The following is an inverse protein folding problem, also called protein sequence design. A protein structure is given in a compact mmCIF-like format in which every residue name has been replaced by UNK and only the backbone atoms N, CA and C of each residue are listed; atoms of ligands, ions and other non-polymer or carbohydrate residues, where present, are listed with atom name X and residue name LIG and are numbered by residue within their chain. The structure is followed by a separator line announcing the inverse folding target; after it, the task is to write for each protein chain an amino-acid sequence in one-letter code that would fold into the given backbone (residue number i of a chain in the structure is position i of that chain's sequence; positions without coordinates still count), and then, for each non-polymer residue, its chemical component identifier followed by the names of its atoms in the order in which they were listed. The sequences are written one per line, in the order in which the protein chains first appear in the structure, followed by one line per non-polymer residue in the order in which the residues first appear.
data_IF_254472695434
#
_entry.id   IF_254472695434
#
_cell.length_a   1.000
_cell.length_b   1.000
_cell.length_c   1.000
_cell.angle_alpha   90.00
_cell.angle_beta   90.00
_cell.angle_gamma   90.00
#
_symmetry.space_group_name_H-M   'P 1'
#
loop_
_entity.id
_entity.type
_entity.pdbx_description
1 polymer ?
#
# COMPACT_ATOMS: atom_id res chain seq x y z
N UNK A 1 3.59 -9.15 38.15
CA UNK A 1 3.62 -9.40 37.25
C UNK A 1 2.89 -10.57 36.69
N UNK A 2 3.03 -12.05 37.05
CA UNK A 2 2.86 -13.09 36.56
C UNK A 2 0.84 -13.53 36.35
N UNK A 3 0.61 -12.72 37.64
CA UNK A 3 -1.02 -12.98 37.02
C UNK A 3 -1.91 -11.82 35.94
N UNK A 4 -1.45 -10.96 35.38
CA UNK A 4 -1.92 -10.47 35.12
C UNK A 4 -1.44 -10.76 33.21
N UNK A 5 -0.33 -11.37 33.37
CA UNK A 5 0.59 -12.07 31.59
C UNK A 5 -0.50 -13.00 32.03
N UNK A 6 -0.84 -14.03 32.89
CA UNK A 6 -1.72 -15.23 32.75
C UNK A 6 -2.85 -15.01 32.45
N UNK A 7 -3.52 -13.45 32.56
CA UNK A 7 -4.82 -13.85 32.64
C UNK A 7 -5.28 -12.74 31.02
N UNK A 8 -4.12 -12.29 30.80
CA UNK A 8 -3.73 -11.94 28.74
C UNK A 8 -3.53 -13.10 28.13
N UNK A 9 -2.59 -14.24 28.20
CA UNK A 9 -2.19 -15.30 27.57
C UNK A 9 -3.95 -16.34 26.92
N UNK A 10 -4.63 -16.39 28.44
CA UNK A 10 -5.97 -17.10 28.68
C UNK A 10 -7.06 -16.05 27.76
N UNK A 11 -7.18 -15.08 27.97
CA UNK A 11 -7.69 -13.83 26.92
C UNK A 11 -7.61 -13.70 25.72
N UNK A 12 -6.33 -14.40 25.11
CA UNK A 12 -6.03 -14.39 23.39
C UNK A 12 -6.25 -16.15 22.92
N UNK A 13 -6.03 -17.03 23.97
CA UNK A 13 -6.28 -18.61 23.46
C UNK A 13 -8.13 -18.75 23.18
N UNK A 14 -9.02 -17.94 24.23
CA UNK A 14 -10.28 -18.22 23.64
C UNK A 14 -10.04 -17.21 22.50
N UNK A 15 -9.50 -16.42 21.51
CA UNK A 15 -9.45 -16.35 20.40
C UNK A 15 -8.45 -17.02 19.59
N UNK A 16 -8.24 -18.16 19.54
CA UNK A 16 -7.88 -19.06 18.96
C UNK A 16 -9.04 -20.65 18.41
N UNK A 17 -8.23 -21.33 17.54
CA UNK A 17 -9.40 -22.02 17.19
C UNK A 17 -9.36 -23.32 17.93
N UNK A 18 -7.54 -23.52 18.83
CA UNK A 18 -7.80 -24.43 19.81
C UNK A 18 -6.42 -25.53 19.16
N UNK A 19 -6.48 -25.43 17.53
CA UNK A 19 -5.37 -26.24 17.05
C UNK A 19 -4.64 -25.28 16.55
N UNK A 20 -2.88 -25.58 16.62
CA UNK A 20 -1.86 -24.86 16.78
C UNK A 20 -1.50 -23.80 16.96
N UNK A 21 -2.32 -23.85 18.22
CA UNK A 21 -2.80 -22.29 19.36
C UNK A 21 -1.76 -21.24 19.43
N UNK A 22 0.11 -21.98 18.99
CA UNK A 22 0.59 -21.74 19.48
C UNK A 22 1.20 -19.99 18.26
N UNK A 23 0.99 -20.38 16.91
CA UNK A 23 1.46 -19.68 15.95
C UNK A 23 0.17 -18.28 15.84
N UNK A 24 -1.09 -18.75 16.24
CA UNK A 24 -2.14 -17.86 16.55
C UNK A 24 -2.44 -17.59 17.61
N UNK A 25 -1.66 -17.81 18.65
CA UNK A 25 -1.39 -16.72 19.92
C UNK A 25 -0.46 -15.77 19.30
N UNK A 26 1.03 -16.10 18.61
CA UNK A 26 1.99 -15.34 18.13
C UNK A 26 1.67 -14.30 17.36
N UNK A 27 0.41 -14.55 16.57
CA UNK A 27 -0.39 -13.73 15.57
C UNK A 27 -1.41 -12.30 16.09
N UNK A 28 -1.77 -12.85 17.31
CA UNK A 28 -2.57 -11.95 17.82
C UNK A 28 -1.53 -11.01 18.54
N UNK A 29 -0.65 -11.47 19.25
CA UNK A 29 0.25 -10.71 20.16
C UNK A 29 1.07 -9.82 19.14
N UNK A 30 1.21 -9.78 18.57
CA UNK A 30 2.09 -9.43 16.99
C UNK A 30 0.82 -8.59 16.55
N UNK A 31 -0.37 -8.41 16.24
CA UNK A 31 -1.18 -7.31 15.21
C UNK A 31 -1.17 -6.74 16.79
N UNK A 32 -1.74 -6.88 18.28
CA UNK A 32 -1.53 -6.52 19.22
C UNK A 32 -0.32 -5.28 19.35
N UNK A 33 0.59 -5.60 19.20
CA UNK A 33 2.01 -4.77 19.33
C UNK A 33 2.03 -4.00 18.23
N UNK A 34 1.88 -4.36 17.15
CA UNK A 34 1.41 -3.00 16.05
C UNK A 34 0.82 -1.97 16.17
N UNK A 35 -0.22 -2.54 16.23
CA UNK A 35 -1.60 -1.80 17.51
C UNK A 35 -1.27 -0.47 18.24
N UNK A 36 -0.69 -0.67 19.39
CA UNK A 36 0.25 -0.11 20.53
C UNK A 36 1.25 0.69 19.56
N UNK A 37 2.35 0.32 19.17
CA UNK A 37 2.81 1.27 18.02
C UNK A 37 2.56 2.09 17.03
N UNK A 38 1.34 1.94 16.27
CA UNK A 38 0.30 2.88 15.54
C UNK A 38 -0.33 3.95 16.49
N UNK A 39 -0.87 3.66 17.37
CA UNK A 39 -1.54 4.31 18.77
C UNK A 39 -0.22 5.32 19.22
N UNK A 40 0.75 4.71 19.61
CA UNK A 40 1.76 5.52 20.20
C UNK A 40 2.35 6.81 19.08
N UNK A 41 2.42 6.46 18.18
CA UNK A 41 2.98 7.39 16.79
C UNK A 41 1.88 8.11 16.94
N UNK A 42 0.25 7.91 16.54
CA UNK A 42 -0.76 8.82 16.65
C UNK A 42 -0.53 9.70 17.42
N UNK A 43 -0.61 9.39 18.85
CA UNK A 43 -0.64 10.07 20.00
C UNK A 43 0.95 11.34 20.00
N UNK A 44 1.71 10.91 19.81
CA UNK A 44 3.43 11.84 19.74
C UNK A 44 2.61 12.98 18.40
N UNK A 45 2.22 12.61 17.33
CA UNK A 45 1.79 13.38 16.73
C UNK A 45 0.83 14.57 16.81
N UNK A 46 0.21 14.00 17.73
CA UNK A 46 -1.18 15.11 18.05
C UNK A 46 -2.23 15.97 16.91
N UNK A 47 -2.28 14.86 16.21
CA UNK A 47 -3.19 14.89 14.67
C UNK A 47 -4.44 14.46 14.73
N UNK A 48 -5.46 15.35 15.02
CA UNK A 48 -6.58 14.83 14.60
C UNK A 48 -6.87 15.30 13.29
N UNK A 49 -6.87 13.52 12.12
CA UNK A 49 -7.05 13.74 10.87
C UNK A 49 -8.76 13.44 10.44
N UNK A 50 -8.74 14.75 9.40
CA UNK A 50 -10.18 14.58 8.62
C UNK A 50 -10.74 13.51 8.19
N UNK A 51 -12.02 13.25 8.98
CA UNK A 51 -12.87 12.12 8.26
C UNK A 51 -13.80 12.31 7.07
N UNK A 52 -13.47 11.45 5.78
CA UNK A 52 -14.33 11.82 4.70
C UNK A 52 -15.76 12.29 4.87
N UNK A 53 -16.27 13.61 4.79
CA UNK A 53 -17.86 14.05 5.14
C UNK A 53 -18.58 13.51 3.61
N UNK A 54 -18.19 13.26 2.45
CA UNK A 54 -18.42 13.09 1.20
C UNK A 54 -18.30 11.81 0.51
N UNK A 55 -19.36 10.77 0.07
CA UNK A 55 -18.74 9.21 -0.68
C UNK A 55 -17.83 9.71 -1.92
N UNK A 56 -17.76 11.00 -2.28
CA UNK A 56 -16.81 11.13 -3.90
C UNK A 56 -15.50 11.79 -3.30
N UNK A 57 -15.17 12.00 -1.87
CA UNK A 57 -13.86 11.95 -1.37
C UNK A 57 -13.19 10.89 -1.49
N UNK A 58 -12.52 9.98 -2.24
CA UNK A 58 -11.79 8.85 -2.00
C UNK A 58 -10.89 8.40 -1.01
N UNK A 59 -10.18 9.53 -0.78
CA UNK A 59 -8.83 9.57 0.12
C UNK A 59 -8.84 10.68 0.98
N UNK A 60 -7.82 10.90 2.01
CA UNK A 60 -8.12 12.72 2.74
C UNK A 60 -6.76 12.26 3.34
N UNK A 61 -5.78 13.19 2.78
CA UNK A 61 -4.69 13.10 3.06
C UNK A 61 -4.56 13.94 4.60
N UNK A 62 -4.06 13.25 6.12
CA UNK A 62 -3.27 13.44 7.10
C UNK A 62 -3.19 14.81 7.45
N UNK A 63 -3.35 15.22 8.70
CA UNK A 63 -2.64 17.15 9.13
C UNK A 63 -1.49 16.36 9.32
N UNK A 64 -0.49 15.33 8.93
CA UNK A 64 0.95 15.16 9.53
C UNK A 64 1.97 16.06 8.55
N UNK A 65 0.94 16.72 8.11
CA UNK A 65 1.94 18.03 7.29
C UNK A 65 3.08 18.61 7.52
N UNK A 66 2.84 18.46 8.74
CA UNK A 66 4.27 19.49 9.32
C UNK A 66 5.38 18.93 9.72
N UNK A 67 5.89 17.27 9.22
CA UNK A 67 7.23 16.76 9.30
C UNK A 67 7.80 16.85 7.70
N UNK A 68 8.68 17.88 7.34
CA UNK A 68 9.00 17.79 6.32
C UNK A 68 10.48 16.95 6.30
N UNK A 69 10.52 16.04 5.78
CA UNK A 69 11.40 15.36 5.62
C UNK A 69 12.55 15.73 4.17
N UNK A 70 13.26 15.52 4.32
CA UNK A 70 15.06 15.94 3.50
C UNK A 70 15.06 14.85 2.23
N UNK A 71 14.57 14.43 1.21
CA UNK A 71 15.06 13.41 0.11
C UNK A 71 15.99 13.09 0.11
N UNK A 72 17.18 14.30 0.14
CA UNK A 72 18.38 13.95 -0.04
C UNK A 72 18.86 13.11 1.73
N UNK A 73 18.47 13.59 2.88
CA UNK A 73 18.59 12.52 3.89
C UNK A 73 18.33 11.27 4.17
N UNK A 74 16.93 11.76 3.48
CA UNK A 74 15.93 10.17 3.72
C UNK A 74 16.92 8.57 2.69
N UNK A 75 17.13 9.22 1.00
CA UNK A 75 17.75 8.36 0.12
C UNK A 75 19.28 7.88 0.88
N UNK A 76 20.09 8.96 1.51
CA UNK A 76 21.28 8.50 2.12
C UNK A 76 21.20 7.91 3.44
N UNK A 77 20.02 8.20 4.70
CA UNK A 77 20.06 7.16 5.52
C UNK A 77 19.02 5.74 5.20
N UNK A 78 18.60 5.37 4.16
CA UNK A 78 18.29 4.59 3.19
C UNK A 78 19.20 3.85 2.05
N UNK A 79 20.70 4.39 2.49
CA UNK A 79 21.06 3.74 1.51
C UNK A 79 21.89 1.91 1.39
N UNK A 80 21.58 1.60 -0.08
CA UNK A 80 21.50 0.17 0.30
C UNK A 80 20.21 -0.39 0.07
N UNK A 81 19.37 0.13 1.06
CA UNK A 81 18.28 -0.74 0.14
C UNK A 81 17.09 -0.40 -0.83
N UNK A 82 17.31 -1.53 -1.86
CA UNK A 82 16.47 -1.83 -2.99
C UNK A 82 14.86 -0.51 -2.94
N UNK A 83 14.29 -0.52 -2.27
CA UNK A 83 13.38 0.25 -2.32
C UNK A 83 13.51 1.49 -2.88
N UNK A 84 15.06 2.66 -2.63
CA UNK A 84 15.17 4.10 -2.64
C UNK A 84 16.20 4.04 -4.01
N UNK A 85 16.44 2.66 -4.45
CA UNK A 85 17.08 2.94 -5.57
C UNK A 85 16.40 3.54 -6.53
N UNK A 86 17.77 4.81 -6.91
CA UNK A 86 17.10 5.54 -8.04
C UNK A 86 15.56 6.58 -7.72
N UNK A 87 15.80 6.61 -5.98
CA UNK A 87 13.85 7.19 -5.91
C UNK A 87 14.08 8.82 -6.20
N UNK A 88 14.87 9.75 -6.64
CA UNK A 88 14.91 10.84 -7.05
C UNK A 88 14.39 11.01 -8.49
N UNK A 89 15.26 10.04 -9.15
CA UNK A 89 15.02 9.87 -10.32
C UNK A 89 13.70 9.42 -11.22
N UNK A 90 13.41 8.29 -10.59
CA UNK A 90 11.89 8.07 -10.15
C UNK A 90 10.90 8.90 -9.75
N UNK A 91 11.00 10.04 -8.90
CA UNK A 91 10.31 11.11 -8.43
C UNK A 91 10.24 11.83 -9.71
N UNK A 92 11.10 12.06 -10.34
CA UNK A 92 11.23 13.50 -10.85
C UNK A 92 10.45 12.66 -12.47
N UNK A 93 10.44 12.03 -12.42
CA UNK A 93 9.77 10.81 -13.82
C UNK A 93 8.47 10.47 -13.46
N UNK A 94 7.78 10.50 -12.36
CA UNK A 94 6.58 10.62 -12.10
C UNK A 94 5.94 11.91 -12.24
N UNK A 95 6.47 12.93 -11.87
CA UNK A 95 6.01 14.18 -11.53
C UNK A 95 5.80 15.27 -12.71
N UNK A 96 6.53 14.97 -13.55
CA UNK A 96 7.16 15.53 -14.94
C UNK A 96 6.26 15.16 -15.36
N UNK A 97 5.48 14.24 -16.14
CA UNK A 97 4.00 14.30 -17.26
C UNK A 97 2.85 14.91 -16.13
N UNK A 98 2.89 14.80 -14.75
CA UNK A 98 1.68 15.27 -14.36
C UNK A 98 1.77 17.18 -14.37
N UNK A 99 2.79 17.52 -14.41
CA UNK A 99 3.26 18.71 -14.12
C UNK A 99 3.29 19.45 -16.24
N UNK A 100 3.49 18.70 -16.80
CA UNK A 100 3.17 18.69 -18.28
C UNK A 100 1.88 18.66 -18.94
N UNK A 101 0.75 17.41 -17.75
CA UNK A 101 -0.27 17.54 -18.45
C UNK A 101 -1.09 18.33 -18.01
N UNK A 102 -0.94 18.92 -16.58
CA UNK A 102 -1.60 20.28 -15.91
C UNK A 102 -1.47 21.74 -17.21
N UNK A 103 -0.42 21.65 -18.33
CA UNK A 103 -0.57 22.43 -19.55
C UNK A 103 -1.06 21.54 -20.82
N UNK A 104 -1.24 20.31 -20.74
CA UNK A 104 -2.07 19.78 -22.07
C UNK A 104 -3.08 18.10 -21.75
N UNK A 105 -3.95 18.36 -21.79
CA UNK A 105 -4.67 17.21 -21.26
C UNK A 105 -4.46 16.02 -22.84
N UNK A 106 -4.32 14.70 -22.32
CA UNK A 106 -4.45 13.74 -23.22
C UNK A 106 -4.29 12.18 -22.50
N UNK A 107 -5.33 11.68 -22.65
CA UNK A 107 -5.26 10.11 -22.57
C UNK A 107 -4.91 8.85 -22.62
N UNK A 108 -4.72 7.78 -22.33
CA UNK A 108 -4.58 6.58 -23.33
C UNK A 108 -4.73 5.32 -22.38
N UNK A 109 -5.40 4.29 -23.41
CA UNK A 109 -5.54 2.78 -22.93
C UNK A 109 -5.53 1.63 -23.50
N UNK A 110 -5.58 0.49 -22.39
CA UNK A 110 -5.99 -0.54 -22.62
C UNK A 110 -5.27 -1.82 -22.93
N UNK A 111 -6.01 -2.72 -22.44
CA UNK A 111 -5.65 -4.31 -22.65
C UNK A 111 -4.77 -4.89 -21.29
N UNK A 112 -5.39 -5.52 -20.59
CA UNK A 112 -5.11 -6.04 -19.35
C UNK A 112 -6.38 -6.98 -18.92
N UNK A 113 -5.98 -8.51 -19.25
CA UNK A 113 -7.10 -9.55 -18.52
C UNK A 113 -7.79 -9.66 -17.21
N UNK A 114 -7.28 -8.75 -16.51
CA UNK A 114 -7.68 -8.42 -15.21
C UNK A 114 -7.67 -6.54 -15.14
N UNK A 115 -8.56 -5.63 -15.21
CA UNK A 115 -8.47 -4.74 -15.39
C UNK A 115 -8.23 -3.71 -13.58
N UNK A 116 -7.48 -4.25 -13.01
CA UNK A 116 -6.94 -3.57 -11.77
C UNK A 116 -5.28 -4.10 -11.67
N UNK A 117 -4.72 -3.22 -11.31
CA UNK A 117 -3.10 -3.24 -10.63
C UNK A 117 -3.15 -3.16 -9.34
N UNK A 118 -2.60 -4.12 -8.25
CA UNK A 118 -2.52 -3.84 -6.75
C UNK A 118 -1.02 -2.90 -5.97
N UNK A 119 -1.18 -2.95 -5.26
CA UNK A 119 0.20 -2.12 -4.72
C UNK A 119 0.05 -1.87 -3.62
N UNK A 120 0.83 -2.18 -2.73
CA UNK A 120 0.77 -1.93 -1.10
C UNK A 120 1.74 -0.21 -0.72
N UNK A 121 0.84 0.15 0.04
CA UNK A 121 1.33 1.73 -0.21
C UNK A 121 2.27 1.50 0.73
N UNK A 122 3.45 2.20 0.73
CA UNK A 122 4.79 2.21 1.69
C UNK A 122 4.72 3.40 2.53
N UNK A 123 3.90 4.94 1.66
CA UNK A 123 4.47 5.74 2.00
C UNK A 123 3.55 7.06 1.19
N UNK A 124 2.83 7.84 2.16
CA UNK A 124 1.76 8.94 1.38
C UNK A 124 2.90 10.21 1.61
N UNK A 125 3.07 11.03 0.17
CA UNK A 125 4.16 12.04 0.72
C UNK A 125 3.58 13.08 -0.25
N UNK A 126 4.18 14.45 -0.06
CA UNK A 126 3.84 15.66 -0.91
C UNK A 126 5.05 16.44 -1.16
N UNK A 127 5.57 17.00 -2.23
CA UNK A 127 6.50 17.93 -2.65
C UNK A 127 5.67 19.00 -3.51
N UNK A 128 6.57 20.45 -2.78
CA UNK A 128 6.84 21.89 -3.52
C UNK A 128 7.52 21.59 -4.73
N UNK A 129 6.86 22.12 -5.73
CA UNK A 129 7.91 21.40 -6.63
C UNK A 129 8.14 22.89 -7.65
N UNK A 130 8.55 22.85 -8.21
CA UNK A 130 8.91 24.44 -9.16
C UNK A 130 9.76 23.88 -10.69
N UNK A 131 8.61 23.77 -11.80
CA UNK A 131 9.04 23.32 -12.65
C UNK A 131 9.90 24.85 -13.64
N UNK A 132 11.11 24.27 -14.35
CA UNK A 132 12.12 25.40 -15.18
C UNK A 132 12.94 24.69 -16.13
N UNK A 133 11.39 24.09 -17.16
CA UNK A 133 11.66 23.10 -18.52
C UNK A 133 11.08 24.32 -19.52
N UNK A 134 11.85 23.68 -20.80
CA UNK A 134 10.33 24.59 -21.98
C UNK A 134 9.32 24.40 -21.64
N UNK A 135 8.54 26.00 -21.88
CA UNK A 135 7.06 26.01 -21.55
C UNK A 135 6.48 26.64 -20.39
N UNK A 136 7.58 27.10 -19.16
CA UNK A 136 7.35 27.48 -18.15
C UNK A 136 6.54 28.67 -18.17
N UNK A 137 5.42 28.46 -17.95
CA UNK A 137 4.80 30.37 -17.52
C UNK A 137 5.21 31.14 -16.30
N UNK A 138 5.68 30.54 -15.30
CA UNK A 138 5.66 30.67 -14.22
C UNK A 138 6.37 29.61 -13.22
N UNK A 139 7.36 30.72 -12.22
CA UNK A 139 7.83 29.63 -11.06
C UNK A 139 7.59 29.71 -9.92
N UNK A 140 6.15 29.37 -9.93
CA UNK A 140 5.41 29.10 -8.62
C UNK A 140 5.26 27.33 -8.44
N UNK A 141 5.58 27.65 -7.25
CA UNK A 141 5.96 26.28 -6.72
C UNK A 141 4.29 26.04 -6.32
N UNK A 142 4.17 24.34 -6.81
CA UNK A 142 2.90 23.64 -6.81
C UNK A 142 3.54 22.60 -6.04
N UNK A 143 1.88 22.28 -5.25
CA UNK A 143 2.09 21.07 -4.05
C UNK A 143 1.42 19.99 -4.87
N UNK A 144 2.60 18.93 -5.30
CA UNK A 144 1.82 17.38 -5.67
C UNK A 144 1.85 16.47 -4.31
N UNK A 145 1.05 15.58 -4.58
CA UNK A 145 0.79 14.62 -3.86
C UNK A 145 1.49 13.12 -4.18
N UNK A 146 1.86 12.27 -3.94
CA UNK A 146 2.10 10.88 -4.64
C UNK A 146 2.31 9.95 -3.51
N UNK A 147 1.65 8.97 -4.09
CA UNK A 147 2.10 7.63 -3.47
C UNK A 147 3.36 7.02 -3.58
N UNK A 148 4.03 6.51 -2.62
CA UNK A 148 5.38 5.65 -2.79
C UNK A 148 4.37 4.30 -2.41
N UNK A 149 4.71 3.67 -4.05
CA UNK A 149 4.13 2.09 -3.92
C UNK A 149 5.12 0.86 -4.00
N UNK A 150 4.67 -0.51 -3.43
CA UNK A 150 5.02 -1.51 -4.02
C UNK A 150 4.44 -2.63 -4.79
N UNK A 151 4.77 -3.12 -5.81
CA UNK A 151 3.63 -3.59 -6.69
C UNK A 151 3.75 -5.43 -6.54
N UNK A 152 2.15 -5.46 -6.32
CA UNK A 152 2.18 -7.22 -6.71
C UNK A 152 2.06 -6.89 -8.47
N UNK A 153 2.79 -8.36 -8.68
CA UNK A 153 2.07 -9.34 -9.63
C UNK A 153 1.05 -10.16 -9.38
N UNK A 154 0.17 -10.14 -10.37
CA UNK A 154 -1.12 -11.28 -10.12
C UNK A 154 -0.48 -12.58 -10.44
N UNK A 155 -1.00 -14.01 -9.99
CA UNK A 155 -0.99 -14.80 -10.38
C UNK A 155 -1.65 -15.58 -11.24
N UNK A 156 -1.26 -16.20 -12.66
CA UNK A 156 -1.79 -16.72 -13.58
C UNK A 156 -2.34 -18.19 -12.89
N UNK A 157 -3.43 -18.26 -12.06
CA UNK A 157 -4.13 -19.33 -11.84
C UNK A 157 -5.24 -19.79 -13.20
N UNK A 158 -5.05 -20.97 -13.59
CA UNK A 158 -5.87 -21.57 -14.11
C UNK A 158 -7.27 -21.59 -14.31
N UNK A 159 -7.50 -21.45 -12.36
CA UNK A 159 -8.96 -21.42 -11.66
C UNK A 159 -9.36 -20.45 -11.60
N UNK A 160 -8.45 -18.79 -12.01
CA UNK A 160 -8.83 -17.58 -11.58
C UNK A 160 -9.97 -17.11 -11.99
N UNK A 161 -11.07 -16.57 -11.09
CA UNK A 161 -11.84 -15.11 -11.71
C UNK A 161 -13.46 -15.78 -11.13
N UNK A 162 -14.46 -15.19 -11.41
CA UNK A 162 -15.59 -15.28 -11.43
C UNK A 162 -16.29 -16.75 -11.95
N UNK A 163 -15.87 -17.21 -12.95
CA UNK A 163 -16.27 -18.65 -13.63
C UNK A 163 -15.70 -19.19 -12.48
N UNK A 164 -15.24 -19.03 -12.27
CA UNK A 164 -14.77 -20.70 -11.37
C UNK A 164 -14.52 -20.56 -9.59
N UNK A 165 -15.19 -19.59 -9.44
CA UNK A 165 -15.74 -18.76 -7.87
C UNK A 165 -14.27 -19.18 -6.43
N UNK A 166 -13.30 -18.68 -7.31
CA UNK A 166 -12.12 -18.27 -6.56
C UNK A 166 -11.73 -16.90 -6.78
N UNK A 167 -11.12 -16.28 -5.48
CA UNK A 167 -10.04 -14.92 -5.27
C UNK A 167 -9.15 -15.48 -6.16
N UNK A 168 -8.70 -14.07 -6.66
CA UNK A 168 -7.62 -14.03 -7.26
C UNK A 168 -6.18 -14.07 -6.31
N UNK A 169 -5.35 -14.50 -6.81
CA UNK A 169 -3.90 -14.43 -5.93
C UNK A 169 -2.84 -13.41 -6.62
N UNK A 170 -2.03 -13.15 -5.82
CA UNK A 170 -1.21 -12.29 -6.00
C UNK A 170 0.14 -12.53 -4.86
N UNK A 171 1.78 -12.13 -5.40
CA UNK A 171 2.53 -11.74 -4.51
C UNK A 171 3.14 -10.45 -5.06
N UNK A 172 4.46 -10.24 -4.55
CA UNK A 172 5.05 -9.06 -4.28
C UNK A 172 6.07 -9.40 -5.84
N UNK A 173 6.34 -8.19 -6.42
CA UNK A 173 6.96 -8.02 -7.75
C UNK A 173 8.58 -8.51 -7.03
N UNK A 174 9.46 -9.15 -7.52
CA UNK A 174 10.60 -9.67 -6.99
C UNK A 174 11.39 -8.21 -6.96
N UNK A 175 12.65 -8.05 -5.66
CA UNK A 175 13.21 -6.88 -5.18
C UNK A 175 14.38 -6.78 -6.43
N UNK A 176 14.99 -7.25 -6.91
CA UNK A 176 15.70 -7.59 -8.09
C UNK A 176 15.43 -6.55 -9.94
N UNK A 177 13.84 -6.68 -10.03
CA UNK A 177 13.28 -5.89 -10.43
C UNK A 177 13.43 -4.52 -10.36
N UNK A 178 13.35 -3.86 -11.56
CA UNK A 178 13.57 -2.32 -11.77
C UNK A 178 12.07 -1.26 -11.54
N UNK A 179 11.15 -1.84 -11.67
CA UNK A 179 9.56 -1.78 -11.27
C UNK A 179 9.09 -2.16 -10.02
N UNK A 180 9.81 -2.54 -9.45
CA UNK A 180 9.03 -3.30 -7.99
C UNK A 180 8.21 -2.00 -7.51
N UNK A 181 9.46 -1.22 -7.39
CA UNK A 181 8.79 0.50 -6.57
C UNK A 181 8.40 1.39 -7.50
N UNK A 182 7.38 2.21 -7.57
CA UNK A 182 7.17 3.04 -7.96
C UNK A 182 6.57 4.27 -7.37
N UNK A 183 6.04 5.29 -8.02
CA UNK A 183 4.70 6.55 -7.51
C UNK A 183 3.75 6.27 -8.29
N UNK A 184 2.71 6.43 -7.42
CA UNK A 184 1.43 6.45 -8.08
C UNK A 184 0.57 7.74 -7.65
N UNK A 185 -0.18 8.42 -8.82
CA UNK A 185 -1.13 10.21 -8.06
C UNK A 185 -2.33 9.17 -7.21
N UNK A 186 -2.63 9.57 -6.04
CA UNK A 186 -3.56 9.53 -5.31
C UNK A 186 -4.98 9.58 -6.21
N UNK A 187 -4.73 10.34 -7.39
CA UNK A 187 -6.26 10.24 -8.05
C UNK A 187 -6.83 9.34 -9.06
N UNK A 188 -5.40 8.21 -9.38
CA UNK A 188 -5.06 6.97 -9.89
C UNK A 188 -5.44 5.72 -9.28
N UNK A 189 -5.57 6.27 -7.96
CA UNK A 189 -5.92 5.19 -6.74
C UNK A 189 -7.24 5.05 -6.93
N UNK A 190 -7.97 3.70 -7.72
CA UNK A 190 -9.14 3.47 -7.01
C UNK A 190 -9.80 3.35 -5.73
N UNK A 191 -8.86 2.76 -4.68
CA UNK A 191 -9.54 1.93 -3.27
C UNK A 191 -8.42 1.22 -2.81
N UNK A 192 -8.45 1.26 -1.37
CA UNK A 192 -8.03 0.11 -0.75
C UNK A 192 -8.27 -0.91 -0.82
N UNK A 193 -8.06 -2.44 -0.78
CA UNK A 193 -8.18 -3.49 -0.66
C UNK A 193 -8.11 -4.52 0.29
N UNK A 194 -8.85 -5.30 0.64
CA UNK A 194 -8.68 -6.17 2.16
C UNK A 194 -7.19 -7.95 1.44
N UNK A 195 -6.01 -7.91 2.01
CA UNK A 195 -5.39 -8.73 1.04
C UNK A 195 -5.38 -9.72 2.49
N UNK A 196 -5.47 -11.01 1.91
CA UNK A 196 -5.61 -12.05 2.72
C UNK A 196 -4.83 -13.23 2.88
N UNK A 197 -3.77 -13.45 3.46
CA UNK A 197 -2.65 -14.29 3.50
C UNK A 197 -2.70 -16.13 3.39
N UNK A 198 -2.20 -16.54 2.37
CA UNK A 198 -2.38 -17.47 2.40
C UNK A 198 -0.99 -18.38 2.95
N UNK A 199 -1.62 -18.50 3.92
CA UNK A 199 -1.17 -19.60 5.24
C UNK A 199 -0.56 -20.67 4.52
N UNK A 200 -1.22 -21.75 3.56
CA UNK A 200 -0.64 -22.61 3.18
C UNK A 200 0.65 -22.43 2.17
N UNK A 201 0.61 -21.50 1.63
CA UNK A 201 1.99 -21.05 1.02
C UNK A 201 3.07 -20.45 1.67
N UNK A 202 3.12 -20.10 3.14
CA UNK A 202 3.98 -19.63 3.83
C UNK A 202 4.33 -18.56 3.67
N UNK A 203 5.20 -17.95 5.03
CA UNK A 203 6.19 -16.66 4.53
C UNK A 203 7.10 -16.39 3.60
N UNK A 204 7.08 -15.57 3.05
CA UNK A 204 8.32 -14.92 2.10
C UNK A 204 9.72 -15.36 2.61
N UNK A 205 10.13 -14.35 4.08
CA UNK A 205 11.03 -14.70 4.73
C UNK A 205 11.23 -15.70 5.88
N UNK A 206 10.91 -16.58 6.20
CA UNK A 206 10.90 -18.01 6.94
C UNK A 206 11.90 -17.43 8.11
N UNK A 207 13.40 -17.42 7.96
CA UNK A 207 14.52 -16.82 8.66
C UNK A 207 13.90 -15.05 9.20
N UNK A 208 13.19 -14.49 8.49
CA UNK A 208 12.71 -12.59 9.13
C UNK A 208 13.88 -12.14 8.83
N UNK A 209 15.05 -12.31 8.08
CA UNK A 209 15.86 -11.26 7.36
C UNK A 209 14.88 -10.43 6.22
N UNK A 210 14.54 -9.28 6.86
CA UNK A 210 14.00 -8.27 5.29
C UNK A 210 15.47 -7.71 5.36
N UNK A 211 15.53 -7.83 3.45
CA UNK A 211 16.36 -7.27 2.72
C UNK A 211 15.36 -5.62 2.10
N UNK A 212 14.45 -5.23 3.07
CA UNK A 212 14.01 -3.60 2.80
C UNK A 212 13.30 -3.69 4.01
N UNK A 213 13.71 -2.58 4.98
CA UNK A 213 13.43 -1.83 5.82
C UNK A 213 12.36 -1.09 5.59
N UNK A 214 12.06 -0.57 4.61
CA UNK A 214 10.82 0.51 4.13
C UNK A 214 9.80 -0.32 3.23
N UNK A 215 10.20 -1.57 3.15
CA UNK A 215 9.03 -2.56 2.39
C UNK A 215 8.27 -3.41 3.55
N UNK A 216 8.40 -3.55 4.65
CA UNK A 216 8.16 -3.80 5.32
C UNK A 216 7.56 -5.93 5.19
N UNK A 217 8.93 -5.89 5.11
CA UNK A 217 9.13 -7.29 4.48
C UNK A 217 9.06 -8.64 5.51
N UNK A 218 9.61 -7.92 6.54
CA UNK A 218 10.02 -9.62 7.71
C UNK A 218 8.96 -10.01 7.68
N UNK A 219 6.96 -9.26 7.54
CA UNK A 219 6.30 -10.65 8.03
C UNK A 219 5.06 -10.87 6.62
N UNK A 220 5.88 -10.82 5.71
CA UNK A 220 5.38 -10.71 4.59
C UNK A 220 5.02 -12.06 4.11
N UNK A 221 4.22 -13.02 3.25
CA UNK A 221 3.41 -13.74 2.66
C UNK A 221 4.04 -14.18 1.00
N UNK A 222 4.20 -15.36 1.21
CA UNK A 222 4.61 -15.80 -0.49
C UNK A 222 3.69 -15.64 -1.38
N UNK A 223 2.39 -15.75 -0.77
CA UNK A 223 1.27 -15.35 -1.81
C UNK A 223 -0.09 -14.69 -1.07
N UNK A 224 -0.80 -13.79 -1.60
CA UNK A 224 -2.00 -13.00 -1.14
C UNK A 224 -3.11 -13.55 -1.95
N UNK A 225 -4.44 -13.62 -1.52
CA UNK A 225 -5.84 -13.80 -1.99
C UNK A 225 -6.43 -12.36 -1.59
N UNK A 226 -6.80 -11.87 -3.13
CA UNK A 226 -7.45 -10.44 -3.00
C UNK A 226 -8.92 -10.95 -2.94
N UNK A 227 -8.96 -9.86 -1.74
CA UNK A 227 -10.82 -10.32 -1.12
C UNK A 227 -11.83 -8.82 -2.14
N UNK A 228 -12.35 -9.47 -3.73
CA UNK A 228 -13.18 -8.71 -3.59
C UNK A 228 -14.61 -8.69 -3.30
N UNK A 229 -14.76 -8.92 -2.04
CA UNK A 229 -15.98 -8.89 -1.42
C UNK A 229 -16.33 -8.09 0.08
N UNK A 230 -15.19 -6.83 0.48
CA UNK A 230 -14.88 -6.36 1.36
C UNK A 230 -16.17 -5.67 1.35
N UNK A 231 -16.51 -4.88 0.46
CA UNK A 231 -18.00 -4.14 0.52
C UNK A 231 -18.61 -4.39 -0.93
N UNK A 232 -20.10 -4.12 -1.27
CA UNK A 232 -20.49 -3.78 -2.26
C UNK A 232 -20.23 -2.66 -3.25
N UNK A 233 -19.42 -1.74 -3.08
CA UNK A 233 -19.07 -1.32 -4.06
C UNK A 233 -17.41 -1.61 -4.67
N UNK A 234 -17.21 -2.09 -4.46
CA UNK A 234 -15.94 -2.87 -4.64
C UNK A 234 -16.31 -3.89 -5.79
N UNK A 235 -16.91 -4.81 -5.08
CA UNK A 235 -17.75 -5.93 -5.87
C UNK A 235 -18.32 -5.70 -6.88
N UNK A 236 -19.03 -4.70 -7.22
CA UNK A 236 -19.21 -4.32 -8.33
C UNK A 236 -18.57 -3.56 -9.61
N UNK A 237 -17.45 -3.52 -9.04
CA UNK A 237 -16.51 -2.89 -9.96
C UNK A 237 -16.18 -4.09 -10.81
N UNK A 238 -15.51 -5.17 -9.97
CA UNK A 238 -15.08 -6.84 -10.94
C UNK A 238 -16.27 -6.70 -12.14
N UNK A 239 -17.56 -6.11 -11.42
CA UNK A 239 -18.90 -6.95 -12.78
C UNK A 239 -18.81 -5.68 -13.80
N UNK A 240 -17.68 -5.88 -14.54
CA UNK A 240 -17.70 -4.68 -16.00
C UNK A 240 -19.17 -5.18 -16.96
N UNK A 241 -19.87 -4.01 -17.09
CA UNK A 241 -21.35 -3.93 -17.08
C UNK A 241 -22.70 -4.26 -16.86
N UNK A 242 -22.96 -4.44 -15.21
CA UNK A 242 -23.81 -4.73 -14.82
C UNK A 242 -23.45 -4.12 -13.00
N UNK A 243 -22.66 -2.92 -13.44
CA UNK A 243 -23.11 -1.93 -12.22
C UNK A 243 -24.37 -1.13 -12.67
N UNK A 244 -25.38 -0.87 -11.87
CA UNK A 244 -26.47 -0.31 -12.30
C UNK A 244 -26.05 0.97 -12.04
N UNK A 245 -26.17 2.05 -12.92
CA UNK A 245 -26.03 3.34 -13.08
C UNK A 245 -24.57 3.93 -13.84
N UNK A 246 -23.92 3.25 -14.73
CA UNK A 246 -23.59 4.00 -15.99
C UNK A 246 -24.15 3.78 -17.68
#
# INVERSE_FOLDING_TARGET
QGELEHRTSKSRFRRTSGKSFTSQLASIEHQQACIRHICARREMLHCEDPTPNLPEVHYVIGKSQNTPEDVTQFVQKNFGDPAVKGFVQKLKLHLLPHIRDLHTQGHASDTKKHPFCYACVLGIYHANVIYIGPGTRDYQSRRQNFLWVCWFELLPDQHSGWQHTALDRARFVSMDRADTFSFVDPADMLWCCHLIPSFADGRLHPDSIATSCNAHESEDWKVYYINRFVDHDMMMRYHWGLAVGH
#
